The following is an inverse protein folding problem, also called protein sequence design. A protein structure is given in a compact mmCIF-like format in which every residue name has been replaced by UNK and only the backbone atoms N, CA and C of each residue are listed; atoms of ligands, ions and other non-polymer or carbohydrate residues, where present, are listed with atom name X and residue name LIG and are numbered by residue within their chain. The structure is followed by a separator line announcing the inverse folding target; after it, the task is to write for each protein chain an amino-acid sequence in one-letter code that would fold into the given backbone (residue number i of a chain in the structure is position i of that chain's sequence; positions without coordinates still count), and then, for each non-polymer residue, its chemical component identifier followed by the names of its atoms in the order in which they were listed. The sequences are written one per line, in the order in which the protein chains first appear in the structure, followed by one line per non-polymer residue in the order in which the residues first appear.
data_IF_665809826265
#
_entry.id   IF_665809826265
#
_cell.length_a   1.000
_cell.length_b   1.000
_cell.length_c   1.000
_cell.angle_alpha   90.00
_cell.angle_beta   90.00
_cell.angle_gamma   90.00
#
_symmetry.space_group_name_H-M   'P 1'
#
loop_
_entity.id
_entity.type
_entity.pdbx_description
1 polymer ?
#
# COMPACT_ATOMS: atom_id res chain seq x y z
N UNK A 1 41.16 7.29 0.12
CA UNK A 1 39.81 7.07 1.10
C UNK A 1 38.91 7.93 1.49
N UNK A 2 37.87 7.80 0.81
CA UNK A 2 36.87 8.33 1.14
C UNK A 2 35.43 7.36 1.46
N UNK A 3 35.14 6.97 2.62
CA UNK A 3 34.08 6.19 3.00
C UNK A 3 32.44 7.41 2.78
N UNK A 4 31.66 6.60 1.46
CA UNK A 4 30.77 7.71 1.42
C UNK A 4 29.93 6.57 1.89
N UNK A 5 29.69 6.79 3.53
CA UNK A 5 28.40 6.62 4.28
C UNK A 5 27.09 7.03 3.30
N UNK A 6 26.90 5.74 3.09
CA UNK A 6 25.24 5.50 2.34
C UNK A 6 24.53 5.36 3.54
N UNK A 7 23.34 6.81 3.65
CA UNK A 7 22.69 6.54 4.60
C UNK A 7 21.47 6.31 4.30
N UNK A 8 20.85 5.82 3.24
CA UNK A 8 20.29 5.35 2.83
C UNK A 8 19.16 3.60 3.08
N UNK A 9 20.53 2.42 3.66
CA UNK A 9 19.92 1.52 4.47
C UNK A 9 19.11 1.79 5.38
N UNK A 10 18.47 2.41 5.73
CA UNK A 10 17.42 2.67 7.18
C UNK A 10 16.69 1.38 6.74
N UNK A 11 16.96 0.34 7.35
CA UNK A 11 16.11 -0.81 7.29
C UNK A 11 14.49 -0.40 8.54
N UNK A 12 13.72 -0.02 7.68
CA UNK A 12 12.45 0.64 8.02
C UNK A 12 11.96 -0.34 9.04
N UNK A 13 11.88 -0.42 10.26
CA UNK A 13 11.80 -1.05 11.35
C UNK A 13 10.64 -0.07 12.19
N UNK A 14 9.19 -0.89 12.51
CA UNK A 14 8.22 0.07 12.84
C UNK A 14 8.55 -0.12 14.68
N UNK A 15 9.11 0.60 15.31
CA UNK A 15 9.91 0.56 16.55
C UNK A 15 8.29 0.67 17.48
N UNK A 16 8.06 -0.09 18.60
CA UNK A 16 7.08 -0.15 19.41
C UNK A 16 7.46 0.75 20.62
N UNK A 17 6.92 1.73 21.07
CA UNK A 17 8.07 2.32 22.31
C UNK A 17 7.53 1.43 23.37
N UNK A 18 8.76 1.65 23.61
CA UNK A 18 8.69 1.22 24.95
C UNK A 18 7.73 0.64 26.15
N UNK A 19 7.60 2.25 26.63
CA UNK A 19 6.04 2.16 27.35
C UNK A 19 5.34 1.45 27.49
N UNK A 20 4.76 0.88 25.68
CA UNK A 20 3.21 1.00 26.29
C UNK A 20 3.58 -0.91 26.99
N UNK A 21 2.04 -0.88 27.47
CA UNK A 21 2.14 -2.10 28.20
C UNK A 21 1.95 -3.05 26.94
N UNK A 22 2.17 -4.21 27.44
CA UNK A 22 2.50 -5.72 26.22
C UNK A 22 3.52 -5.18 25.30
N UNK A 23 4.13 -4.54 25.13
CA UNK A 23 4.96 -4.11 24.10
C UNK A 23 6.37 -5.36 24.10
N UNK A 24 6.40 -6.01 25.04
CA UNK A 24 7.05 -7.68 25.18
C UNK A 24 6.30 -8.47 23.69
N UNK A 25 4.94 -8.92 24.02
CA UNK A 25 4.58 -9.39 23.34
C UNK A 25 4.30 -9.25 21.26
N UNK A 26 4.30 -7.93 21.58
CA UNK A 26 4.02 -7.38 20.15
C UNK A 26 5.48 -7.31 19.07
N UNK A 27 6.68 -6.98 20.25
CA UNK A 27 7.80 -7.50 19.85
C UNK A 27 8.50 -8.62 19.34
N UNK A 28 7.55 -9.78 20.32
CA UNK A 28 8.04 -11.24 20.29
C UNK A 28 7.86 -11.66 18.73
N UNK A 29 6.26 -11.36 18.61
CA UNK A 29 5.31 -11.48 16.81
C UNK A 29 6.36 -11.07 16.22
N UNK A 30 6.80 -9.43 16.13
CA UNK A 30 7.78 -9.22 14.89
C UNK A 30 8.80 -9.70 15.16
N UNK A 31 9.30 -10.30 16.19
CA UNK A 31 10.67 -11.04 15.94
C UNK A 31 10.22 -12.32 15.22
N UNK A 32 9.22 -13.07 15.91
CA UNK A 32 8.87 -14.18 14.84
C UNK A 32 8.75 -13.86 13.15
N UNK A 33 8.27 -12.96 12.85
CA UNK A 33 7.90 -12.55 11.84
C UNK A 33 9.04 -11.54 10.72
N UNK A 34 10.26 -11.52 11.67
CA UNK A 34 11.58 -10.62 11.03
C UNK A 34 11.84 -11.14 9.43
N UNK A 35 11.42 -11.92 9.33
CA UNK A 35 11.41 -12.41 7.57
C UNK A 35 10.57 -12.13 6.45
N UNK A 36 9.54 -11.73 7.16
CA UNK A 36 8.19 -11.32 6.44
C UNK A 36 8.15 -9.50 6.36
N UNK A 37 7.12 -9.13 5.52
CA UNK A 37 7.30 -7.93 5.42
C UNK A 37 5.89 -6.91 6.57
N UNK A 38 5.75 -7.58 7.23
CA UNK A 38 4.54 -7.74 8.25
C UNK A 38 4.77 -7.65 9.39
N UNK A 39 4.49 -6.72 9.67
CA UNK A 39 4.98 -6.25 11.20
C UNK A 39 3.41 -5.74 12.07
N UNK A 40 3.54 -5.85 13.92
CA UNK A 40 2.33 -4.84 14.33
C UNK A 40 3.02 -3.87 15.15
N UNK A 41 2.56 -2.70 15.39
CA UNK A 41 3.25 -1.19 15.78
C UNK A 41 1.42 -0.55 16.44
N UNK A 42 2.51 0.23 17.57
CA UNK A 42 1.03 1.72 17.54
C UNK A 42 1.68 2.57 17.14
N UNK A 43 0.88 3.69 16.96
CA UNK A 43 1.26 5.10 16.34
C UNK A 43 1.15 6.08 17.61
N UNK A 44 2.69 6.69 18.06
CA UNK A 44 2.81 7.64 18.74
C UNK A 44 1.78 8.35 19.16
N UNK A 45 0.67 9.12 18.21
CA UNK A 45 0.08 9.74 17.87
C UNK A 45 -1.42 9.64 17.98
N UNK A 46 -1.53 8.35 18.78
CA UNK A 46 -3.18 7.63 18.57
C UNK A 46 -3.71 8.42 19.95
N UNK A 47 -4.84 9.25 19.72
CA UNK A 47 -5.40 10.21 20.94
C UNK A 47 -5.77 9.06 21.98
N UNK A 48 -5.76 8.77 23.03
CA UNK A 48 -5.58 8.20 24.13
C UNK A 48 -4.78 7.43 24.84
N UNK A 49 -5.34 7.02 26.51
CA UNK A 49 -3.96 6.49 27.22
C UNK A 49 -3.67 5.09 26.69
N UNK A 50 -4.72 4.25 25.96
CA UNK A 50 -4.55 3.01 25.42
C UNK A 50 -4.66 3.02 23.89
N UNK A 51 -3.54 2.76 23.50
CA UNK A 51 -3.44 2.81 21.90
C UNK A 51 -3.57 2.02 21.28
N UNK A 52 -4.17 1.72 19.88
CA UNK A 52 -5.05 0.81 18.86
C UNK A 52 -3.75 0.55 18.45
N UNK A 53 -3.42 -0.93 18.08
CA UNK A 53 -2.77 -1.71 16.90
C UNK A 53 -2.90 -1.36 15.48
N UNK A 54 -1.65 -1.37 14.87
CA UNK A 54 -1.87 -1.39 13.44
C UNK A 54 -0.85 -2.47 12.94
N UNK A 55 -1.55 -3.07 11.65
CA UNK A 55 -0.49 -3.47 11.00
C UNK A 55 0.08 -2.81 9.92
N UNK A 56 1.51 -3.04 9.84
CA UNK A 56 2.15 -2.40 9.12
C UNK A 56 2.64 -3.36 8.06
N UNK A 57 2.59 -3.24 6.67
CA UNK A 57 3.20 -4.54 5.74
C UNK A 57 3.31 -3.26 4.38
N UNK A 58 4.21 -4.19 3.41
CA UNK A 58 4.77 -3.10 2.02
C UNK A 58 3.67 -4.19 0.87
N UNK A 59 2.76 -3.23 0.10
CA UNK A 59 2.23 -4.13 -0.42
C UNK A 59 2.88 -3.82 -2.08
N UNK A 60 3.08 -4.50 -2.70
CA UNK A 60 3.85 -5.00 -4.16
C UNK A 60 2.76 -4.47 -5.35
N UNK A 61 2.62 -3.31 -5.87
CA UNK A 61 2.20 -2.39 -6.69
C UNK A 61 2.71 -2.72 -7.99
N UNK A 62 4.11 -2.21 -8.56
CA UNK A 62 4.88 -2.54 -9.55
C UNK A 62 5.30 -4.20 -9.82
N UNK A 63 5.29 -4.36 -11.08
CA UNK A 63 6.56 -5.36 -11.45
C UNK A 63 7.44 -5.23 -11.32
N UNK A 64 8.45 -6.61 -10.86
CA UNK A 64 9.54 -6.81 -11.04
C UNK A 64 10.90 -6.30 -12.59
N UNK A 65 9.57 -6.31 -13.65
CA UNK A 65 10.07 -6.15 -14.41
C UNK A 65 10.26 -4.64 -14.58
N UNK A 66 11.58 -4.02 -15.03
CA UNK A 66 11.82 -2.63 -14.99
C UNK A 66 11.17 -2.11 -16.36
N UNK A 67 11.11 -3.09 -17.36
CA UNK A 67 10.68 -2.87 -18.61
C UNK A 67 9.21 -2.41 -18.97
N UNK A 68 8.92 -2.72 -17.80
CA UNK A 68 7.06 -2.95 -18.10
C UNK A 68 6.40 -1.42 -17.63
N UNK A 69 5.79 -0.94 -18.84
CA UNK A 69 5.34 0.24 -18.65
C UNK A 69 4.46 0.66 -17.57
N UNK A 70 4.73 2.23 -16.84
CA UNK A 70 3.90 1.98 -15.81
C UNK A 70 2.25 1.97 -15.97
N UNK A 71 1.51 2.72 -16.85
CA UNK A 71 0.54 3.12 -17.54
C UNK A 71 -0.31 2.01 -16.97
N UNK A 72 -0.37 0.76 -17.67
CA UNK A 72 -1.17 -0.56 -17.53
C UNK A 72 -1.29 -1.34 -15.89
N UNK A 73 -0.04 -0.06 -14.79
CA UNK A 73 -0.12 -0.87 -13.78
C UNK A 73 -0.71 -0.13 -13.05
N UNK A 74 -1.27 1.02 -13.13
CA UNK A 74 -1.18 2.18 -12.24
C UNK A 74 -2.97 1.69 -11.55
N UNK A 75 -4.19 0.59 -12.36
CA UNK A 75 -5.28 0.24 -11.82
C UNK A 75 -5.00 -0.24 -10.28
N UNK A 76 -3.76 -1.03 -10.37
CA UNK A 76 -2.71 -1.75 -9.21
C UNK A 76 -3.15 -1.04 -8.29
N UNK A 77 -2.36 0.36 -8.36
CA UNK A 77 -2.08 1.33 -7.16
C UNK A 77 -3.10 1.71 -6.64
N UNK A 78 -3.76 2.30 -8.30
CA UNK A 78 -4.81 3.30 -7.29
C UNK A 78 -6.04 2.45 -6.85
N UNK A 79 -6.17 0.96 -7.21
CA UNK A 79 -7.02 0.18 -6.17
C UNK A 79 -6.70 0.05 -5.01
N UNK A 80 -5.13 -0.37 -4.51
CA UNK A 80 -4.48 -0.18 -3.26
C UNK A 80 -5.54 1.18 -2.63
N UNK A 81 -4.83 2.51 -3.34
CA UNK A 81 -5.20 3.46 -2.25
C UNK A 81 -6.62 4.10 -2.23
N UNK A 82 -7.37 3.29 -3.17
CA UNK A 82 -9.01 3.72 -2.72
C UNK A 82 -9.42 2.63 -1.68
N UNK A 83 -8.72 1.47 -1.90
CA UNK A 83 -9.18 0.32 -0.63
C UNK A 83 -8.58 1.22 0.81
N UNK A 84 -7.85 1.87 1.26
CA UNK A 84 -6.92 2.76 2.05
C UNK A 84 -7.64 3.55 2.05
N UNK A 85 -9.03 4.35 1.62
CA UNK A 85 -9.27 5.50 1.25
C UNK A 85 -10.22 5.57 2.63
N UNK A 86 -9.69 7.08 3.39
CA UNK A 86 -10.80 7.67 4.73
C UNK A 86 -9.70 6.90 5.53
N UNK A 87 -8.55 6.07 5.57
CA UNK A 87 -7.93 5.24 6.49
C UNK A 87 -6.91 6.11 7.13
N UNK A 88 -6.04 6.34 8.36
CA UNK A 88 -4.63 6.70 8.62
C UNK A 88 -3.54 6.19 8.01
N UNK A 89 -3.65 5.36 7.23
CA UNK A 89 -2.60 4.24 6.58
C UNK A 89 -2.78 5.09 4.92
N UNK A 90 -3.78 5.61 4.37
CA UNK A 90 -3.48 6.00 3.38
C UNK A 90 -1.92 6.72 3.09
N UNK A 91 -1.11 6.39 2.17
CA UNK A 91 0.38 6.87 1.85
C UNK A 91 -0.19 8.64 0.90
N UNK A 92 0.13 9.87 1.40
CA UNK A 92 0.15 10.93 0.74
C UNK A 92 0.89 10.97 -0.77
N UNK A 93 2.18 10.23 -0.75
CA UNK A 93 3.21 10.48 -1.66
C UNK A 93 3.34 8.63 -1.78
N UNK A 94 3.30 8.81 -3.16
CA UNK A 94 4.10 7.34 -3.66
C UNK A 94 5.06 7.73 -4.68
N UNK A 95 6.58 6.62 -4.49
CA UNK A 95 7.54 6.93 -5.76
C UNK A 95 7.00 5.95 -6.62
N UNK A 96 6.37 6.32 -8.03
CA UNK A 96 6.64 4.98 -9.06
C UNK A 96 7.35 5.01 -9.79
N UNK A 97 9.26 5.00 -9.25
CA UNK A 97 9.83 4.59 -9.47
C UNK A 97 10.60 3.56 -8.76
N UNK A 98 9.96 3.47 -7.44
CA UNK A 98 10.57 2.48 -5.98
C UNK A 98 10.14 1.05 -6.61
N UNK A 99 10.44 -0.07 -6.53
CA UNK A 99 10.22 -1.53 -6.52
C UNK A 99 9.64 -2.11 -4.98
N UNK A 100 10.18 -0.83 -4.29
CA UNK A 100 10.30 -1.63 -2.86
C UNK A 100 8.35 -1.94 -2.26
N UNK A 101 7.72 -1.75 -2.99
CA UNK A 101 6.27 -1.35 -2.79
C UNK A 101 6.06 -0.17 -2.25
N UNK A 102 4.87 -0.22 -1.47
CA UNK A 102 3.74 0.53 -0.93
C UNK A 102 3.61 0.49 0.30
N UNK A 103 4.21 1.10 1.75
CA UNK A 103 4.30 0.81 3.07
C UNK A 103 3.05 1.40 3.81
N UNK A 104 1.65 0.78 4.23
CA UNK A 104 0.46 0.32 4.31
C UNK A 104 0.70 0.63 5.71
N UNK A 105 0.06 1.31 6.87
CA UNK A 105 -0.65 1.19 8.16
C UNK A 105 -2.44 0.78 8.00
N UNK A 106 -2.46 -0.53 8.33
CA UNK A 106 -3.85 -1.07 8.29
C UNK A 106 -4.34 -0.70 9.94
N UNK A 107 -5.42 -0.10 9.93
CA UNK A 107 -6.05 -0.15 11.41
C UNK A 107 -6.75 -1.23 11.75
N UNK A 108 -6.35 -1.81 13.14
CA UNK A 108 -6.88 -3.02 13.38
C UNK A 108 -8.37 -2.61 14.12
N UNK A 109 -8.53 -1.50 14.64
CA UNK A 109 -9.64 -1.45 15.86
C UNK A 109 -9.37 -2.28 17.02
N UNK A 110 -8.35 -2.82 17.34
CA UNK A 110 -8.27 -3.48 18.64
C UNK A 110 -7.08 -2.63 19.36
N UNK A 111 -7.12 -2.00 20.42
CA UNK A 111 -6.19 -1.63 21.22
C UNK A 111 -5.15 -2.72 22.44
N UNK A 112 -4.70 -2.15 22.73
CA UNK A 112 -3.35 -2.87 23.36
C UNK A 112 -3.70 -3.66 24.73
N UNK A 113 -4.92 -2.67 25.38
CA UNK A 113 -5.68 -3.07 26.59
C UNK A 113 -6.66 -4.30 26.04
N UNK A 114 -6.87 -4.68 25.09
CA UNK A 114 -7.94 -5.91 24.55
C UNK A 114 -7.61 -6.82 24.94
N UNK A 115 -5.88 -6.91 24.69
CA UNK A 115 -5.12 -8.13 23.80
C UNK A 115 -5.44 -9.57 25.58
N UNK A 116 -5.69 -10.08 25.36
CA UNK A 116 -5.10 -11.53 26.16
C UNK A 116 -4.70 -11.20 27.39
N UNK A 117 -4.20 -11.93 28.91
CA UNK A 117 -3.56 -11.31 29.65
C UNK A 117 -2.16 -12.57 29.24
N UNK A 118 -2.93 -13.90 28.84
CA UNK A 118 -2.25 -15.05 28.75
C UNK A 118 -1.50 -14.68 27.12
N UNK A 119 -0.05 -14.90 27.28
CA UNK A 119 0.45 -14.63 26.50
C UNK A 119 0.57 -15.60 25.29
N UNK A 120 0.48 -16.87 25.26
CA UNK A 120 0.52 -17.53 24.03
C UNK A 120 -0.92 -17.24 23.09
N UNK A 121 -2.05 -17.45 23.74
CA UNK A 121 -3.17 -15.93 23.31
C UNK A 121 -3.21 -14.96 22.49
N UNK A 122 -2.50 -13.99 23.74
CA UNK A 122 -2.01 -13.06 22.94
C UNK A 122 -0.99 -13.23 21.33
N UNK A 123 -0.05 -13.73 21.22
CA UNK A 123 0.70 -14.69 20.62
C UNK A 123 -0.05 -14.69 18.60
N UNK A 124 -1.04 -16.07 19.33
CA UNK A 124 -2.15 -16.65 18.63
C UNK A 124 -2.97 -15.32 18.01
N UNK A 125 -3.46 -14.26 18.95
CA UNK A 125 -4.41 -13.18 18.52
C UNK A 125 -4.07 -12.16 17.66
N UNK A 126 -2.62 -11.96 17.74
CA UNK A 126 -1.68 -10.76 16.82
C UNK A 126 -1.05 -11.21 15.27
N UNK A 127 -1.36 -12.81 15.67
CA UNK A 127 -0.89 -13.47 14.57
C UNK A 127 -2.31 -13.39 13.31
N UNK A 128 -3.81 -13.70 13.98
CA UNK A 128 -4.62 -13.86 13.72
C UNK A 128 -4.90 -12.19 12.83
N UNK A 129 -4.76 -11.23 13.75
CA UNK A 129 -4.62 -9.79 13.19
C UNK A 129 -3.99 -9.91 12.05
N UNK A 130 -2.97 -10.00 12.01
CA UNK A 130 -2.39 -9.47 10.54
C UNK A 130 -2.55 -10.31 9.39
N UNK A 131 -3.01 -11.58 9.44
CA UNK A 131 -3.91 -12.68 8.82
C UNK A 131 -4.92 -12.09 8.38
N UNK A 132 -5.88 -11.36 8.87
CA UNK A 132 -7.24 -11.39 8.32
C UNK A 132 -7.07 -9.72 7.84
N UNK A 133 -6.50 -8.90 8.39
CA UNK A 133 -5.94 -7.17 7.80
C UNK A 133 -5.20 -7.45 6.28
N UNK A 134 -4.12 -8.64 6.50
CA UNK A 134 -3.95 -8.62 4.94
C UNK A 134 -5.11 -9.55 4.37
N UNK A 135 -5.48 -10.10 4.35
CA UNK A 135 -6.71 -10.82 4.17
C UNK A 135 -7.71 -10.06 2.90
N UNK A 136 -8.49 -9.39 3.96
CA UNK A 136 -9.43 -8.41 3.96
C UNK A 136 -8.50 -6.87 3.18
N UNK A 137 -7.42 -6.44 3.23
CA UNK A 137 -6.76 -5.57 1.99
C UNK A 137 -6.72 -6.11 1.02
N UNK A 138 -6.06 -7.31 0.46
CA UNK A 138 -5.67 -8.19 -0.77
C UNK A 138 -6.63 -8.30 -1.28
N UNK A 139 -8.00 -8.98 -0.74
CA UNK A 139 -9.22 -9.20 -1.54
C UNK A 139 -10.44 -7.62 -2.00
N UNK A 140 -10.27 -7.17 -1.22
CA UNK A 140 -11.23 -5.69 -1.38
C UNK A 140 -10.38 -4.95 -2.47
N UNK A 141 -8.75 -5.04 -2.41
CA UNK A 141 -8.37 -4.19 -3.63
C UNK A 141 -7.92 -5.07 -4.73
N UNK A 142 -8.26 -6.59 -5.06
CA UNK A 142 -8.66 -7.44 -6.27
C UNK A 142 -9.54 -7.08 -6.84
N UNK A 143 -10.76 -6.67 -5.36
CA UNK A 143 -12.26 -6.87 -6.02
C UNK A 143 -12.39 -5.78 -7.22
N UNK A 144 -11.69 -4.34 -6.31
CA UNK A 144 -11.76 -2.91 -7.07
C UNK A 144 -11.41 -2.96 -8.37
N UNK A 145 -10.05 -3.33 -8.23
CA UNK A 145 -9.49 -4.00 -9.76
C UNK A 145 -9.90 -4.42 -10.48
N UNK A 146 -10.71 -5.60 -10.17
CA UNK A 146 -11.36 -6.29 -11.44
C UNK A 146 -12.59 -5.57 -11.80
N UNK A 147 -13.44 -4.84 -10.99
CA UNK A 147 -14.42 -3.90 -11.56
C UNK A 147 -14.31 -3.07 -12.08
N UNK A 148 -12.87 -2.28 -12.21
CA UNK A 148 -12.12 -1.16 -12.63
C UNK A 148 -11.89 -1.97 -14.29
N UNK A 149 -11.10 -3.09 -14.16
CA UNK A 149 -11.07 -3.75 -15.63
C UNK A 149 -12.48 -4.00 -16.46
N UNK A 150 -13.72 -4.78 -15.48
CA UNK A 150 -14.93 -4.55 -16.20
C UNK A 150 -15.26 -3.55 -16.88
N UNK A 151 -15.11 -2.44 -16.24
CA UNK A 151 -15.59 -1.05 -17.02
C UNK A 151 -15.02 -0.53 -17.73
N UNK A 152 -13.19 -0.87 -17.60
CA UNK A 152 -12.17 -0.47 -18.91
C UNK A 152 -12.72 -1.25 -20.20
N UNK A 153 -12.76 -2.46 -19.86
CA UNK A 153 -12.97 -3.31 -21.05
C UNK A 153 -14.52 -2.76 -21.87
N UNK A 154 -15.54 -2.28 -21.50
CA UNK A 154 -16.71 -1.97 -21.94
C UNK A 154 -16.36 -0.25 -23.17
N UNK A 155 -15.68 0.12 -22.81
CA UNK A 155 -15.12 1.38 -23.32
C UNK A 155 -13.66 1.23 -23.96
N UNK A 156 -13.31 -0.29 -24.53
CA UNK A 156 -12.16 -0.17 -25.50
C UNK A 156 -10.93 -0.45 -24.76
N UNK A 157 -10.98 -0.44 -23.41
CA UNK A 157 -9.34 -0.82 -22.84
C UNK A 157 -9.84 -2.22 -22.15
N UNK A 158 -8.15 -3.13 -22.62
CA UNK A 158 -7.41 -4.06 -21.41
C UNK A 158 -6.23 -3.94 -20.99
N UNK A 159 -5.65 -4.83 -20.29
CA UNK A 159 -3.72 -4.38 -19.79
C UNK A 159 -3.46 -4.75 -20.90
N UNK A 160 -3.18 -5.44 -21.83
CA UNK A 160 -2.56 -5.92 -23.05
C UNK A 160 -2.79 -4.17 -24.24
N UNK A 161 -4.04 -3.74 -24.31
CA UNK A 161 -3.90 -2.45 -25.04
C UNK A 161 -3.44 -1.26 -24.68
N UNK A 162 -3.10 -1.02 -23.44
CA UNK A 162 -3.22 -0.15 -22.23
C UNK A 162 -1.62 -0.28 -22.53
N UNK A 163 -1.12 -1.47 -22.23
CA UNK A 163 0.63 -1.58 -22.70
C UNK A 163 0.62 -1.33 -23.87
N UNK A 164 0.35 -1.46 -24.94
CA UNK A 164 0.33 -1.13 -26.27
C UNK A 164 0.72 0.10 -26.19
N UNK A 165 -0.49 0.60 -26.19
CA UNK A 165 -0.63 2.24 -25.98
C UNK A 165 0.67 2.87 -24.94
N UNK A 166 1.15 2.49 -24.11
CA UNK A 166 2.10 2.92 -23.12
C UNK A 166 3.61 2.80 -24.08
N UNK A 167 3.52 1.53 -24.74
CA UNK A 167 4.76 1.45 -25.64
C UNK A 167 4.86 2.63 -26.85
N UNK A 168 3.71 2.86 -27.19
CA UNK A 168 3.80 3.56 -28.31
C UNK A 168 3.29 2.96 -29.83
N UNK A 169 3.04 1.82 -29.83
CA UNK A 169 3.26 1.36 -31.01
C UNK A 169 1.99 1.36 -31.61
N UNK A 170 1.87 1.49 -33.24
CA UNK A 170 1.97 1.64 -34.36
C UNK A 170 0.33 1.37 -34.55
N UNK A 171 -0.84 2.48 -34.58
CA UNK A 171 -2.49 2.13 -33.81
C UNK A 171 -2.41 2.33 -33.04
N UNK A 172 -1.93 2.46 -31.66
CA UNK A 172 -2.15 2.71 -30.04
C UNK A 172 -1.53 4.06 -29.20
N UNK A 173 -0.69 4.66 -30.23
CA UNK A 173 -0.33 5.92 -29.90
C UNK A 173 -0.49 7.49 -30.33
N UNK A 174 -2.17 7.04 -30.36
CA UNK A 174 -3.03 8.27 -30.19
C UNK A 174 -3.25 8.99 -28.97
N UNK A 175 -2.77 10.50 -28.83
CA UNK A 175 -3.20 11.05 -27.59
C UNK A 175 -4.49 11.12 -26.89
N UNK A 176 -5.49 11.02 -27.87
CA UNK A 176 -7.15 10.63 -27.69
C UNK A 176 -7.39 9.68 -26.85
N UNK A 177 -6.83 8.48 -27.27
CA UNK A 177 -6.80 6.98 -26.37
C UNK A 177 -6.07 7.23 -25.43
N UNK A 178 -4.88 8.38 -24.97
CA UNK A 178 -4.23 8.40 -23.95
C UNK A 178 -5.32 9.27 -22.81
N UNK A 179 -5.69 10.14 -23.01
CA UNK A 179 -6.45 11.28 -23.06
C UNK A 179 -7.79 10.50 -21.79
N UNK A 180 -8.42 9.56 -22.86
CA UNK A 180 -9.48 8.62 -22.87
C UNK A 180 -9.59 7.62 -22.07
N UNK A 181 -8.35 6.83 -21.26
CA UNK A 181 -8.28 6.12 -20.54
C UNK A 181 -7.22 7.06 -19.14
N UNK A 182 -6.96 7.95 -19.11
CA UNK A 182 -6.34 8.91 -17.98
C UNK A 182 -7.59 9.44 -17.41
N UNK A 183 -9.03 10.17 -18.21
CA UNK A 183 -9.81 10.16 -17.68
C UNK A 183 -11.32 9.17 -16.98
N UNK A 184 -11.17 8.45 -17.49
CA UNK A 184 -11.60 6.97 -17.08
C UNK A 184 -10.95 6.31 -15.60
N UNK A 185 -9.41 6.33 -15.30
CA UNK A 185 -8.93 6.66 -14.19
C UNK A 185 -9.29 7.52 -12.92
N UNK A 186 -9.55 8.71 -13.37
CA UNK A 186 -9.99 9.94 -12.35
C UNK A 186 -11.19 9.74 -12.01
N UNK A 187 -12.33 9.53 -13.59
CA UNK A 187 -13.93 8.97 -13.37
C UNK A 187 -14.01 8.04 -12.20
N UNK A 188 -13.25 7.09 -11.73
CA UNK A 188 -13.47 5.45 -11.91
C UNK A 188 -13.03 5.62 -10.37
N UNK A 189 -12.06 6.06 -10.01
CA UNK A 189 -11.75 6.17 -8.54
C UNK A 189 -11.73 7.40 -7.76
N UNK A 190 -12.53 7.27 -6.56
CA UNK A 190 -13.15 8.61 -6.10
C UNK A 190 -11.64 9.04 -5.38
N UNK A 191 -10.50 8.66 -5.07
CA UNK A 191 -9.47 9.36 -4.69
C UNK A 191 -9.07 10.39 -5.57
N UNK A 192 -8.70 11.47 -5.07
CA UNK A 192 -8.18 12.86 -5.60
C UNK A 192 -6.61 12.55 -5.37
N UNK A 193 -5.69 12.35 -6.89
CA UNK A 193 -4.21 12.37 -7.14
C UNK A 193 -3.98 13.09 -8.11
N UNK A 194 -2.44 13.14 -8.31
CA UNK A 194 -2.12 14.23 -8.86
C UNK A 194 -0.70 13.31 -9.57
N UNK A 195 -0.48 13.04 -10.47
CA UNK A 195 1.22 12.47 -11.05
C UNK A 195 2.00 13.30 -11.55
N UNK A 196 2.89 13.38 -11.02
CA UNK A 196 4.03 14.22 -11.42
C UNK A 196 5.56 13.10 -11.89
N UNK A 197 5.51 13.64 -13.22
CA UNK A 197 6.06 12.49 -14.00
C UNK A 197 7.41 13.31 -14.02
N UNK A 198 8.45 14.21 -13.84
CA UNK A 198 9.41 14.70 -13.42
C UNK A 198 9.94 14.41 -12.02
N UNK A 199 9.21 13.99 -11.13
CA UNK A 199 9.41 13.63 -10.02
C UNK A 199 9.33 12.04 -9.85
N UNK A 200 8.69 11.46 -10.60
CA UNK A 200 8.25 10.17 -10.68
C UNK A 200 7.38 9.93 -9.10
N UNK A 201 6.30 10.52 -9.50
CA UNK A 201 5.47 10.73 -7.87
C UNK A 201 4.37 10.74 -8.33
N UNK A 202 3.23 9.64 -7.31
CA UNK A 202 1.55 10.04 -7.45
C UNK A 202 1.59 10.61 -6.17
N UNK A 203 1.01 12.04 -6.21
CA UNK A 203 0.32 12.67 -4.92
C UNK A 203 -1.06 12.21 -4.52
N UNK A 204 -1.39 12.17 -3.60
CA UNK A 204 -2.95 11.94 -2.78
C UNK A 204 -2.90 13.39 -2.40
N UNK A 205 -4.21 13.79 -2.91
CA UNK A 205 -4.87 14.47 -2.37
C UNK A 205 -5.36 14.93 -0.97
N UNK A 206 -5.20 15.59 0.13
CA UNK A 206 -6.42 15.39 1.09
C UNK A 206 -7.49 15.71 0.75
N UNK A 207 -8.94 15.23 1.19
CA UNK A 207 -10.26 15.91 0.58
C UNK A 207 -10.00 16.97 1.59
#
# INVERSE_FOLDING_TARGET
MSSTDNPDQSTWVPTTPPNIPRSSMINLVNLLLRESAHRITVLERARGPDPELYVVTRVDWRSTDSERPMLPQLPKLLSLLETLRGTKGVPREVKLDSTEGVAVYLPTGIKVSGLPKDPKKSVQELMSIIEDSLSHLLSTMREVEKWFWKAARKNGFSPPIVERMARKETGFSSPDLMMRFQRMLHKYFSLKFRIYRAEARLRVEAD
#
